data_IF_983187121589
#
_entry.id   IF_983187121589
#
_cell.length_a   1.000
_cell.length_b   1.000
_cell.length_c   1.000
_cell.angle_alpha   90.00
_cell.angle_beta   90.00
_cell.angle_gamma   90.00
#
_symmetry.space_group_name_H-M   'P 1'
#
loop_
_entity.id
_entity.type
_entity.pdbx_description
1 polymer ?
#
# COMPACT_ATOMS: atom_id res chain seq x y z
N UNK A 1 -9.65 7.39 4.12
CA UNK A 1 -9.43 7.10 5.55
C UNK A 1 -7.88 7.11 5.57
N UNK A 2 -7.09 7.42 4.64
CA UNK A 2 -5.46 7.61 5.05
C UNK A 2 -5.28 8.88 5.50
N UNK A 3 -6.36 9.89 5.48
CA UNK A 3 -6.24 11.12 5.49
C UNK A 3 -6.01 11.69 6.94
N UNK A 4 -7.09 11.13 7.84
CA UNK A 4 -6.50 11.23 9.40
C UNK A 4 -5.44 10.34 9.58
N UNK A 5 -4.70 9.33 9.12
CA UNK A 5 -3.20 9.04 9.78
C UNK A 5 -2.65 9.90 9.52
N UNK A 6 -2.16 10.44 8.06
CA UNK A 6 -1.31 11.94 7.69
C UNK A 6 -1.64 12.74 8.62
N UNK A 7 -2.65 13.49 8.77
CA UNK A 7 -3.05 14.53 9.93
C UNK A 7 -2.49 14.29 11.30
N UNK A 8 -2.99 13.09 12.01
CA UNK A 8 -2.33 12.82 13.42
C UNK A 8 -0.84 12.64 13.57
N UNK A 9 -0.46 11.79 12.35
CA UNK A 9 1.17 12.28 12.24
C UNK A 9 1.95 13.26 11.81
N UNK A 10 1.40 13.99 11.38
CA UNK A 10 1.81 15.63 10.84
C UNK A 10 1.39 16.46 12.48
N UNK A 11 0.36 16.10 13.00
CA UNK A 11 0.18 16.81 14.47
C UNK A 11 1.29 16.51 15.07
N UNK A 12 1.33 15.11 15.70
CA UNK A 12 2.22 14.35 16.29
C UNK A 12 3.94 15.19 16.53
N UNK A 13 4.08 14.90 15.12
CA UNK A 13 5.35 15.64 14.42
C UNK A 13 5.82 17.04 13.96
N UNK A 14 4.44 17.77 14.39
CA UNK A 14 4.97 19.29 14.40
C UNK A 14 4.90 19.67 15.99
N UNK A 15 3.85 18.89 16.72
CA UNK A 15 4.07 19.43 18.35
C UNK A 15 5.61 18.53 18.98
N UNK A 16 6.08 17.65 17.70
CA UNK A 16 8.07 17.52 18.61
C UNK A 16 8.34 18.64 17.68
N UNK A 17 8.16 19.02 16.82
CA UNK A 17 9.59 20.54 15.96
C UNK A 17 9.19 21.30 17.04
N UNK A 18 7.90 21.70 17.23
CA UNK A 18 7.37 22.63 18.48
C UNK A 18 8.38 22.90 19.87
N UNK A 19 8.41 21.45 20.36
CA UNK A 19 9.15 21.03 21.25
C UNK A 19 10.80 21.62 21.55
N UNK A 20 11.37 21.27 19.51
CA UNK A 20 12.30 21.95 19.75
C UNK A 20 12.82 23.29 19.83
N UNK A 21 11.64 23.91 19.50
CA UNK A 21 11.92 25.02 18.77
C UNK A 21 11.91 25.83 20.33
N UNK A 22 10.87 25.43 21.22
CA UNK A 22 10.30 26.31 22.40
C UNK A 22 11.37 25.88 23.64
N UNK A 23 12.91 25.96 22.83
CA UNK A 23 14.22 26.24 24.77
C UNK A 23 14.68 24.84 25.25
N UNK A 24 14.19 23.66 24.40
CA UNK A 24 14.70 22.12 24.99
C UNK A 24 16.27 22.32 24.54
N UNK A 25 17.09 22.56 25.27
CA UNK A 25 18.69 22.40 24.80
C UNK A 25 18.80 20.90 24.42
N UNK A 26 18.09 19.95 24.45
CA UNK A 26 18.14 18.35 24.12
C UNK A 26 17.71 18.37 22.81
N UNK A 27 18.34 18.10 21.43
CA UNK A 27 17.64 17.34 20.28
C UNK A 27 16.90 16.10 20.84
N UNK A 28 15.62 15.71 20.78
CA UNK A 28 15.04 14.39 21.02
C UNK A 28 16.53 13.64 20.83
N UNK A 29 16.58 12.55 21.69
CA UNK A 29 17.91 11.96 21.15
C UNK A 29 17.18 10.49 20.21
N UNK A 30 18.05 10.19 19.83
CA UNK A 30 17.70 9.48 18.26
C UNK A 30 16.75 8.08 18.69
N UNK A 31 16.72 8.02 20.01
CA UNK A 31 15.26 6.77 20.36
C UNK A 31 14.17 7.81 20.57
N UNK A 32 13.96 8.60 21.28
CA UNK A 32 13.00 9.63 20.95
C UNK A 32 12.16 9.37 19.37
N UNK A 33 12.86 9.56 18.28
CA UNK A 33 12.64 10.30 17.39
C UNK A 33 12.08 8.82 16.48
N UNK A 34 13.11 7.98 16.74
CA UNK A 34 12.71 6.36 16.55
C UNK A 34 11.51 5.73 17.25
N UNK A 35 10.81 5.69 18.21
CA UNK A 35 9.73 5.62 18.81
C UNK A 35 9.11 6.29 18.21
N UNK A 36 8.62 7.53 17.93
CA UNK A 36 7.68 8.09 17.22
C UNK A 36 7.79 7.35 15.91
N UNK A 37 8.18 7.19 14.66
CA UNK A 37 8.52 6.94 13.86
C UNK A 37 7.56 5.46 13.76
N UNK A 38 8.56 4.31 14.66
CA UNK A 38 7.80 3.07 14.96
C UNK A 38 6.25 3.32 15.51
N UNK A 39 6.03 4.31 15.98
CA UNK A 39 4.31 3.91 16.49
C UNK A 39 3.73 4.47 15.74
N UNK A 40 4.40 5.98 14.57
CA UNK A 40 3.80 5.82 13.10
C UNK A 40 3.19 4.80 12.19
N UNK A 41 4.48 4.18 12.36
CA UNK A 41 4.62 2.78 11.14
C UNK A 41 3.67 1.84 12.01
N UNK A 42 3.64 1.94 13.02
CA UNK A 42 2.71 0.28 13.47
C UNK A 42 1.00 0.84 13.30
N UNK A 43 0.79 2.13 13.08
CA UNK A 43 -0.66 2.65 13.12
C UNK A 43 -1.03 2.70 12.06
N UNK A 44 0.00 2.50 10.59
CA UNK A 44 -0.86 2.10 9.36
C UNK A 44 -0.43 0.93 9.00
N UNK A 45 -1.87 0.54 8.15
CA UNK A 45 -2.04 -1.45 8.18
C UNK A 45 -0.85 -1.73 6.69
N UNK A 46 0.43 -1.47 7.01
CA UNK A 46 1.50 -1.91 6.26
C UNK A 46 1.59 -3.24 6.42
N UNK A 47 1.24 -4.06 4.75
CA UNK A 47 2.00 -5.69 4.65
C UNK A 47 3.70 -4.99 4.31
N UNK A 48 3.90 -6.23 4.72
CA UNK A 48 5.49 -6.58 4.52
C UNK A 48 5.90 -6.49 3.19
N UNK A 49 7.15 -6.06 2.61
CA UNK A 49 7.51 -5.95 0.76
C UNK A 49 7.13 -7.75 0.34
N UNK A 50 7.67 -8.47 1.59
CA UNK A 50 7.24 -9.88 1.00
C UNK A 50 5.50 -9.90 0.20
N UNK A 51 4.83 -9.90 1.30
CA UNK A 51 3.39 -10.45 1.23
C UNK A 51 2.82 -9.16 -0.11
N UNK A 52 3.51 -8.39 -0.50
CA UNK A 52 3.30 -7.71 -1.15
C UNK A 52 3.42 -7.91 -2.89
N UNK A 53 4.94 -8.53 -2.56
CA UNK A 53 5.39 -9.04 -3.67
C UNK A 53 4.81 -9.93 -4.39
N UNK A 54 4.55 -11.02 -3.39
CA UNK A 54 3.73 -12.25 -2.87
C UNK A 54 2.01 -11.87 -4.12
N UNK A 55 1.43 -10.60 -3.23
CA UNK A 55 -0.14 -10.11 -3.69
C UNK A 55 0.09 -9.61 -5.39
N UNK A 56 1.11 -8.95 -5.90
CA UNK A 56 1.68 -8.65 -7.20
C UNK A 56 1.64 -9.82 -7.93
N UNK A 57 2.76 -11.05 -7.35
CA UNK A 57 2.66 -12.07 -8.36
C UNK A 57 1.25 -12.87 -8.64
N UNK A 58 0.51 -13.28 -7.53
CA UNK A 58 -0.68 -13.56 -7.74
C UNK A 58 -1.74 -12.60 -8.92
N UNK A 59 -1.44 -10.81 -8.43
CA UNK A 59 -2.36 -10.28 -9.76
C UNK A 59 -2.09 -10.53 -11.00
N UNK A 60 -0.76 -11.06 -11.34
CA UNK A 60 -0.43 -11.07 -12.68
C UNK A 60 -0.64 -12.43 -13.11
N UNK A 61 -0.49 -13.50 -12.13
CA UNK A 61 -0.87 -14.57 -12.68
C UNK A 61 -2.72 -14.66 -12.95
N UNK A 62 -3.08 -14.23 -12.55
CA UNK A 62 -5.06 -13.79 -12.61
C UNK A 62 -4.86 -13.14 -13.51
N UNK A 63 -4.09 -12.01 -14.32
CA UNK A 63 -4.65 -11.35 -15.27
C UNK A 63 -3.86 -11.89 -16.52
N UNK A 64 -3.17 -12.78 -16.60
CA UNK A 64 -2.30 -13.66 -17.90
C UNK A 64 -3.84 -14.89 -18.25
N UNK A 65 -4.53 -15.76 -17.12
CA UNK A 65 -5.45 -16.28 -17.15
C UNK A 65 -6.55 -15.63 -17.66
N UNK A 66 -6.60 -14.59 -17.07
CA UNK A 66 -8.43 -13.66 -17.87
C UNK A 66 -8.07 -14.13 -19.22
N UNK A 67 -6.78 -13.22 -19.48
CA UNK A 67 -6.04 -12.85 -20.94
C UNK A 67 -6.88 -14.25 -22.06
N UNK A 68 -6.26 -15.50 -21.36
CA UNK A 68 -6.23 -16.43 -22.13
C UNK A 68 -7.75 -17.31 -22.21
N UNK A 69 -8.62 -16.85 -21.11
CA UNK A 69 -10.18 -17.25 -21.03
C UNK A 69 -10.65 -16.08 -22.00
N UNK A 70 -10.51 -15.54 -22.05
CA UNK A 70 -11.03 -14.34 -23.30
C UNK A 70 -10.84 -14.84 -24.53
N UNK A 71 -9.51 -15.23 -24.93
CA UNK A 71 -9.22 -15.92 -26.34
C UNK A 71 -10.29 -17.05 -26.59
N UNK A 72 -9.85 -17.81 -25.29
CA UNK A 72 -11.02 -19.13 -25.54
C UNK A 72 -12.31 -18.50 -25.66
N UNK A 73 -13.11 -18.39 -24.98
CA UNK A 73 -14.80 -17.30 -25.22
C UNK A 73 -14.54 -17.21 -26.40
N UNK A 74 -13.90 -16.23 -27.14
CA UNK A 74 -13.52 -15.31 -28.58
C UNK A 74 -13.75 -16.62 -29.97
N UNK A 75 -12.65 -17.71 -29.57
CA UNK A 75 -12.98 -18.56 -30.45
C UNK A 75 -14.00 -19.55 -30.12
N UNK A 76 -14.21 -19.64 -29.35
CA UNK A 76 -15.52 -20.54 -29.16
C UNK A 76 -17.53 -19.74 -29.96
N UNK A 77 -17.30 -18.46 -28.89
CA UNK A 77 -18.05 -17.27 -30.28
C UNK A 77 -17.75 -17.74 -31.83
N UNK A 78 -17.13 -17.40 -31.95
CA UNK A 78 -16.58 -17.68 -33.61
C UNK A 78 -17.22 -18.86 -34.16
N UNK A 79 -16.47 -19.51 -33.39
CA UNK A 79 -17.00 -20.77 -34.02
C UNK A 79 -18.15 -21.32 -33.91
N UNK A 80 -19.31 -20.76 -32.85
CA UNK A 80 -20.99 -20.86 -32.78
C UNK A 80 -21.84 -20.16 -33.98
N UNK A 81 -21.13 -19.22 -34.35
CA UNK A 81 -21.12 -18.26 -35.41
C UNK A 81 -21.32 -18.58 -36.76
N UNK A 82 -20.25 -19.08 -36.79
CA UNK A 82 -19.45 -20.22 -38.08
C UNK A 82 -20.54 -21.57 -38.14
N UNK A 83 -21.37 -21.74 -37.55
CA UNK A 83 -22.19 -23.24 -37.42
C UNK A 83 -23.55 -22.76 -37.58
N UNK A 84 -23.92 -21.65 -37.42
CA UNK A 84 -25.46 -20.87 -37.37
C UNK A 84 -25.62 -20.30 -38.74
N UNK A 85 -24.65 -20.12 -39.37
CA UNK A 85 -24.42 -19.32 -40.62
C UNK A 85 -24.45 -20.77 -42.10
#
# INVERSE_FOLDING_TARGET
MNDKIIDGISQQFSQMLNTLNNGGTELPGQQQVKAVIQSALGKMDLVTRDEFDAQAAVLMRTREKVEALEKVVAELEKKMDNSAS
#
